data_IF_302943650745
#
_entry.id   IF_302943650745
#
_cell.length_a   1.000
_cell.length_b   1.000
_cell.length_c   1.000
_cell.angle_alpha   90.00
_cell.angle_beta   90.00
_cell.angle_gamma   90.00
#
_symmetry.space_group_name_H-M   'P 1'
#
loop_
_entity.id
_entity.type
_entity.pdbx_description
1 polymer ?
#
# COMPACT_ATOMS: atom_id res chain seq x y z
N UNK A 1 0.77 -15.93 -10.33
CA UNK A 1 1.36 -14.78 -9.93
C UNK A 1 1.42 -13.50 -11.61
N UNK A 2 1.74 -13.49 -12.40
CA UNK A 2 1.79 -12.80 -13.52
C UNK A 2 0.64 -13.20 -14.09
N UNK A 3 -0.56 -14.04 -14.55
CA UNK A 3 -1.63 -14.13 -14.26
C UNK A 3 -2.66 -13.32 -13.93
N UNK A 4 -2.24 -12.83 -12.66
CA UNK A 4 -3.55 -12.33 -11.82
C UNK A 4 -3.09 -10.61 -11.84
N UNK A 5 -1.96 -10.15 -11.84
CA UNK A 5 -1.67 -8.97 -12.26
C UNK A 5 -1.68 -8.81 -13.82
N UNK A 6 -1.69 -9.61 -14.59
CA UNK A 6 -2.11 -9.51 -15.98
C UNK A 6 -3.72 -9.59 -16.23
N UNK A 7 -4.03 -10.33 -15.67
CA UNK A 7 -6.18 -10.75 -15.26
C UNK A 7 -6.85 -9.01 -14.86
N UNK A 8 -6.29 -8.42 -13.38
CA UNK A 8 -6.64 -7.91 -12.71
C UNK A 8 -5.87 -6.57 -12.49
N UNK A 9 -4.48 -6.30 -13.41
CA UNK A 9 -3.49 -5.22 -13.01
C UNK A 9 -3.69 -4.48 -14.26
N UNK A 10 -4.05 -4.87 -15.36
CA UNK A 10 -4.06 -4.01 -16.97
C UNK A 10 -4.88 -2.66 -16.65
N UNK A 11 -5.85 -3.23 -16.23
CA UNK A 11 -7.07 -1.90 -16.06
C UNK A 11 -6.77 -0.87 -14.86
N UNK A 12 -6.38 -1.31 -14.23
CA UNK A 12 -5.84 -0.59 -13.10
C UNK A 12 -4.79 0.01 -12.93
N UNK A 13 -4.88 1.67 -12.40
CA UNK A 13 -3.72 2.69 -12.46
C UNK A 13 -3.59 2.79 -11.07
N UNK A 14 -2.34 2.61 -10.58
CA UNK A 14 -1.74 2.27 -8.99
C UNK A 14 -1.45 3.67 -8.54
N UNK A 15 -1.31 4.13 -7.77
CA UNK A 15 -0.87 5.15 -6.82
C UNK A 15 -0.26 4.79 -5.39
N UNK A 16 1.04 4.01 -5.44
CA UNK A 16 1.19 3.71 -4.17
C UNK A 16 2.44 4.99 -3.47
N UNK A 17 2.16 5.05 -2.30
CA UNK A 17 2.26 5.84 -1.60
C UNK A 17 4.11 5.32 -0.79
N UNK A 18 5.05 6.18 -1.15
CA UNK A 18 6.01 5.60 -0.96
C UNK A 18 6.82 6.88 -0.26
N UNK A 19 7.42 6.78 0.73
CA UNK A 19 8.23 7.67 1.81
C UNK A 19 9.37 8.08 0.54
N UNK A 20 9.56 9.49 1.21
CA UNK A 20 10.72 10.32 0.05
C UNK A 20 11.97 10.20 0.72
N UNK A 21 12.58 8.95 0.85
CA UNK A 21 14.17 8.48 1.21
C UNK A 21 15.18 7.78 0.31
N UNK A 22 15.81 7.50 0.64
CA UNK A 22 16.90 6.91 -0.06
C UNK A 22 16.39 5.43 -0.35
N UNK A 23 15.67 4.78 -0.30
CA UNK A 23 15.25 3.34 -0.17
C UNK A 23 13.74 3.79 -0.90
N UNK A 24 12.85 4.52 -0.68
CA UNK A 24 11.96 5.05 -1.41
C UNK A 24 12.06 5.84 -2.69
N UNK A 25 13.16 5.78 -2.85
CA UNK A 25 13.07 6.53 -4.19
C UNK A 25 13.94 5.81 -5.20
N UNK A 26 14.42 4.41 -4.87
CA UNK A 26 14.62 3.20 -5.70
C UNK A 26 13.61 2.22 -5.74
N UNK A 27 12.65 2.09 -4.93
CA UNK A 27 10.84 1.80 -4.97
C UNK A 27 10.19 2.43 -5.81
N UNK A 28 10.38 4.14 -5.93
CA UNK A 28 9.53 4.72 -6.92
C UNK A 28 10.14 4.51 -8.10
N UNK A 29 11.80 4.29 -8.44
CA UNK A 29 11.84 3.91 -9.73
C UNK A 29 12.00 2.53 -10.19
N UNK A 30 11.28 1.61 -9.68
CA UNK A 30 11.18 0.32 -9.61
C UNK A 30 9.92 0.04 -10.42
N UNK A 31 8.80 1.10 -9.52
CA UNK A 31 7.42 0.48 -9.41
C UNK A 31 6.89 1.42 -10.73
N UNK A 32 8.01 2.73 -11.16
CA UNK A 32 7.90 3.54 -12.60
C UNK A 32 8.20 3.22 -13.26
N UNK A 33 9.00 2.04 -13.59
CA UNK A 33 9.39 1.44 -14.65
C UNK A 33 7.47 0.76 -15.53
N UNK A 34 6.98 0.36 -14.67
CA UNK A 34 5.20 -0.05 -14.99
C UNK A 34 4.69 0.96 -15.28
N UNK A 35 4.00 1.16 -16.54
CA UNK A 35 3.34 2.46 -17.24
C UNK A 35 2.04 2.53 -16.35
N UNK A 36 1.11 1.80 -15.74
CA UNK A 36 0.32 1.95 -14.90
C UNK A 36 0.64 2.34 -13.53
N UNK A 37 1.71 2.76 -12.77
CA UNK A 37 2.22 2.76 -11.59
C UNK A 37 2.46 4.59 -11.76
N UNK A 38 1.94 4.96 -10.41
CA UNK A 38 2.16 6.54 -10.40
C UNK A 38 2.28 7.10 -9.28
N UNK A 39 3.54 6.76 -8.72
CA UNK A 39 4.26 6.99 -7.23
C UNK A 39 3.59 8.39 -6.03
N UNK A 40 3.11 8.07 -5.03
CA UNK A 40 3.17 9.45 -4.28
C UNK A 40 3.76 9.59 -3.26
N UNK A 41 4.88 10.04 -3.47
CA UNK A 41 5.89 10.40 -2.57
C UNK A 41 5.98 10.77 -1.59
N UNK A 42 5.81 10.87 -0.40
CA UNK A 42 5.75 11.39 0.81
C UNK A 42 7.02 11.78 1.45
N UNK A 43 7.28 13.14 1.18
CA UNK A 43 8.44 14.14 2.26
C UNK A 43 8.41 13.58 3.82
N UNK A 44 8.56 13.64 4.80
CA UNK A 44 8.45 13.90 6.36
C UNK A 44 8.09 14.75 6.91
N UNK A 45 8.77 16.00 6.08
CA UNK A 45 7.54 17.26 6.77
C UNK A 45 5.98 17.49 6.39
N UNK A 46 6.08 16.53 5.10
CA UNK A 46 4.80 16.91 3.96
C UNK A 46 4.25 16.27 4.35
N UNK A 47 3.60 15.34 5.23
CA UNK A 47 2.77 14.04 5.65
C UNK A 47 1.15 14.71 5.60
N UNK A 48 0.90 16.23 5.56
CA UNK A 48 -0.83 16.94 5.35
C UNK A 48 -0.51 16.95 3.97
N UNK A 49 -0.06 17.66 3.52
CA UNK A 49 -0.21 17.83 1.70
C UNK A 49 -0.05 16.49 1.13
N UNK A 50 0.68 15.26 1.59
CA UNK A 50 0.35 14.23 0.98
C UNK A 50 -0.72 13.28 0.94
N UNK A 51 -1.18 13.63 2.00
CA UNK A 51 -3.00 12.67 2.61
C UNK A 51 -3.34 14.05 1.58
N UNK A 52 -4.06 14.95 1.69
CA UNK A 52 -4.91 15.96 0.24
C UNK A 52 -4.53 15.48 -0.79
N UNK A 53 -2.95 15.05 -1.45
CA UNK A 53 -3.10 14.59 -2.48
C UNK A 53 -3.29 13.36 -2.76
N UNK A 54 -3.67 12.26 -1.79
CA UNK A 54 -4.29 11.03 -1.66
C UNK A 54 -5.70 11.26 -1.97
N UNK A 55 -6.23 11.89 -0.80
CA UNK A 55 -7.92 12.48 -1.26
C UNK A 55 -8.47 12.75 -2.92
N UNK A 56 -7.41 13.90 -2.87
CA UNK A 56 -7.57 14.40 -4.28
C UNK A 56 -7.41 13.26 -5.76
N UNK A 57 -6.56 12.35 -5.54
CA UNK A 57 -6.28 11.37 -6.16
C UNK A 57 -7.60 10.44 -6.25
N UNK A 58 -7.93 10.18 -4.87
CA UNK A 58 -8.97 9.16 -4.96
C UNK A 58 -10.44 9.53 -5.40
N UNK A 59 -10.18 10.96 -5.26
CA UNK A 59 -12.23 12.05 -5.13
C UNK A 59 -11.75 11.37 -7.29
N UNK A 60 -10.65 12.21 -7.67
CA UNK A 60 -10.57 12.97 -9.75
C UNK A 60 -10.16 11.84 -9.87
N UNK A 61 -9.53 10.52 -9.90
CA UNK A 61 -9.43 9.51 -10.53
C UNK A 61 -9.80 8.21 -10.27
N UNK A 62 -9.56 7.04 -11.18
CA UNK A 62 -9.77 5.73 -10.88
C UNK A 62 -8.71 4.86 -10.89
N UNK A 63 -7.96 5.60 -9.71
CA UNK A 63 -6.69 4.91 -9.41
C UNK A 63 -6.85 3.88 -7.75
N UNK A 64 -5.69 3.18 -8.46
CA UNK A 64 -5.88 2.36 -6.76
C UNK A 64 -4.81 3.27 -5.96
N UNK A 65 -5.18 3.50 -4.92
CA UNK A 65 -4.07 3.71 -3.71
C UNK A 65 -3.68 2.65 -3.31
N UNK A 66 -2.17 2.34 -3.33
CA UNK A 66 -1.51 1.54 -2.15
C UNK A 66 -0.59 1.86 -1.30
N UNK A 67 -1.37 1.25 0.21
CA UNK A 67 -0.74 1.98 1.32
C UNK A 67 -0.41 1.05 2.15
N UNK A 68 1.26 0.65 3.02
CA UNK A 68 1.22 0.04 3.93
C UNK A 68 0.60 0.64 5.25
N UNK A 69 -0.51 0.17 6.14
CA UNK A 69 -0.95 0.83 7.01
C UNK A 69 0.14 1.46 8.33
N UNK A 70 0.47 0.37 8.70
CA UNK A 70 1.41 0.77 9.87
C UNK A 70 2.78 2.01 9.53
N UNK A 71 2.94 1.85 8.57
CA UNK A 71 4.33 3.06 7.55
C UNK A 71 5.12 2.74 8.45
N UNK A 72 6.18 3.81 7.96
CA UNK A 72 7.97 3.75 8.38
C UNK A 72 8.20 3.05 9.90
N UNK A 73 7.82 3.72 10.96
CA UNK A 73 8.04 3.96 12.38
C UNK A 73 7.14 3.09 13.47
N UNK A 74 6.07 1.85 12.55
CA UNK A 74 5.49 1.34 13.57
C UNK A 74 4.27 2.14 14.15
N UNK A 75 3.93 1.22 15.09
CA UNK A 75 3.71 -0.29 15.95
C UNK A 75 3.38 -1.04 14.70
N UNK A 76 4.02 -2.61 14.35
CA UNK A 76 3.63 -2.96 13.49
C UNK A 76 2.23 -3.87 13.95
N UNK A 77 1.83 -3.57 12.66
CA UNK A 77 -0.05 -4.11 12.47
C UNK A 77 -0.90 -3.28 13.48
N UNK A 78 -0.59 -1.60 13.45
CA UNK A 78 -1.18 -0.83 13.69
C UNK A 78 -1.54 -0.28 12.96
N UNK A 79 -2.70 0.30 12.02
CA UNK A 79 -3.09 1.27 11.18
C UNK A 79 -3.18 2.99 11.82
N UNK A 80 -1.78 3.45 10.90
CA UNK A 80 -1.95 4.95 11.55
C UNK A 80 -3.09 5.33 11.39
N UNK A 81 -3.56 6.48 11.83
CA UNK A 81 -5.12 7.20 11.59
C UNK A 81 -5.12 8.00 10.49
N UNK A 82 -4.76 8.48 9.41
CA UNK A 82 -4.26 8.50 8.25
C UNK A 82 -5.02 7.93 7.55
N UNK A 83 -5.44 6.63 7.56
CA UNK A 83 -6.11 5.97 6.44
C UNK A 83 -7.16 5.42 7.18
N UNK A 84 -7.92 5.89 7.97
CA UNK A 84 -8.99 6.19 8.64
C UNK A 84 -9.64 7.45 8.26
N UNK A 85 -8.74 8.36 7.83
CA UNK A 85 -9.34 9.80 7.47
C UNK A 85 -9.15 9.93 6.02
N UNK A 86 -8.64 9.01 5.50
CA UNK A 86 -8.46 9.11 3.86
C UNK A 86 -10.36 8.04 3.63
N UNK A 87 -10.28 7.66 3.95
CA UNK A 87 -11.64 6.46 3.94
C UNK A 87 -12.52 7.09 4.25
N UNK A 88 -13.16 7.71 5.53
CA UNK A 88 -14.02 8.80 5.75
C UNK A 88 -13.68 9.87 4.80
N UNK A 89 -12.93 10.93 4.15
CA UNK A 89 -13.01 11.13 3.60
C UNK A 89 -13.41 11.34 2.01
N UNK A 90 -13.41 10.30 1.63
CA UNK A 90 -13.42 9.94 -0.09
C UNK A 90 -14.48 8.79 -0.27
N UNK A 91 -15.00 8.41 0.68
CA UNK A 91 -15.93 7.59 0.76
C UNK A 91 -15.46 6.30 -0.20
N UNK A 92 -14.34 5.75 -0.16
CA UNK A 92 -13.51 4.88 -1.38
C UNK A 92 -13.66 3.76 -0.33
N UNK A 93 -13.96 2.18 -0.95
CA UNK A 93 -13.74 0.95 -0.49
C UNK A 93 -12.47 0.86 -0.44
N UNK A 94 -12.03 -0.19 0.90
CA UNK A 94 -11.18 -0.39 1.15
C UNK A 94 -10.73 -2.11 1.12
N UNK A 95 -9.61 -2.27 0.40
CA UNK A 95 -9.48 -3.57 0.01
C UNK A 95 -7.72 -3.86 0.75
N UNK A 96 -8.20 -4.96 1.47
CA UNK A 96 -6.68 -5.54 2.65
C UNK A 96 -6.35 -6.63 1.55
N UNK A 97 -4.90 -6.23 1.66
CA UNK A 97 -3.72 -7.19 0.66
C UNK A 97 -2.87 -8.00 2.21
N UNK A 98 -3.10 -9.38 2.22
CA UNK A 98 -2.23 -9.82 3.04
C UNK A 98 -1.10 -10.86 2.43
N UNK A 99 -0.07 -11.35 2.66
CA UNK A 99 0.74 -12.15 2.01
C UNK A 99 1.49 -12.94 3.23
N UNK A 100 1.95 -14.03 2.64
CA UNK A 100 2.97 -14.71 3.40
C UNK A 100 3.72 -16.18 2.88
N UNK A 101 4.87 -16.44 3.02
CA UNK A 101 5.46 -17.56 2.49
C UNK A 101 5.89 -18.58 3.40
N UNK A 102 6.00 -19.85 2.52
CA UNK A 102 6.32 -20.74 3.34
C UNK A 102 7.44 -21.18 4.17
N UNK A 103 8.67 -20.41 3.41
CA UNK A 103 9.89 -19.78 4.16
C UNK A 103 10.42 -18.41 3.69
N UNK A 104 10.91 -17.81 5.07
CA UNK A 104 11.38 -16.89 4.61
C UNK A 104 12.35 -16.16 5.64
N UNK A 105 13.33 -15.77 5.48
CA UNK A 105 14.04 -15.27 6.52
C UNK A 105 12.98 -13.63 7.30
N UNK A 106 13.39 -13.41 8.93
CA UNK A 106 12.72 -12.96 9.46
C UNK A 106 13.53 -11.18 10.23
N UNK A 107 13.62 -10.46 9.44
CA UNK A 107 14.89 -9.78 10.39
C UNK A 107 14.17 -8.97 11.37
N UNK A 108 15.69 -8.54 12.62
CA UNK A 108 15.06 -8.68 13.45
C UNK A 108 15.19 -6.84 13.33
N UNK A 109 14.25 -6.27 12.87
CA UNK A 109 13.62 -4.69 12.80
C UNK A 109 12.55 -4.68 13.73
N UNK A 110 12.04 -3.25 13.64
CA UNK A 110 11.05 -3.13 14.80
C UNK A 110 9.20 -3.81 13.82
N UNK A 111 9.05 -3.88 13.07
CA UNK A 111 7.92 -4.40 11.57
C UNK A 111 8.50 -5.68 11.46
N UNK A 112 9.66 -6.50 12.38
CA UNK A 112 9.95 -8.04 11.95
C UNK A 112 9.43 -8.22 10.62
N UNK A 113 10.58 -7.59 9.28
CA UNK A 113 10.28 -7.66 7.75
C UNK A 113 10.80 -8.97 7.63
N UNK A 114 9.39 -9.81 6.68
CA UNK A 114 9.40 -10.96 6.16
C UNK A 114 10.47 -10.88 4.77
N UNK A 115 11.41 -11.65 4.27
CA UNK A 115 12.02 -11.71 2.92
C UNK A 115 11.77 -13.06 2.65
N UNK A 116 10.91 -13.24 1.94
CA UNK A 116 10.55 -14.88 0.75
C UNK A 116 12.06 -15.12 0.13
N UNK A 117 11.98 -16.59 1.13
CA UNK A 117 13.17 -17.15 0.64
C UNK A 117 13.33 -17.45 -0.72
N UNK A 118 14.56 -17.86 -1.44
CA UNK A 118 14.75 -18.17 -3.03
C UNK A 118 13.75 -19.17 -3.18
N UNK A 119 12.65 -19.19 -3.79
CA UNK A 119 12.05 -21.05 -4.61
C UNK A 119 10.81 -21.02 -3.89
N UNK A 120 10.72 -19.97 -2.68
CA UNK A 120 9.36 -20.61 -1.85
C UNK A 120 8.32 -20.39 -2.66
N UNK A 121 7.43 -20.65 -1.82
CA UNK A 121 5.77 -20.15 -2.34
C UNK A 121 5.56 -19.36 -1.58
N UNK A 122 4.85 -18.19 -1.91
CA UNK A 122 4.26 -16.90 -1.62
C UNK A 122 2.68 -16.88 -1.86
N UNK A 123 1.49 -16.94 -0.76
CA UNK A 123 0.41 -17.03 -0.56
C UNK A 123 -0.06 -15.74 -0.39
N UNK A 124 -0.97 -15.20 -1.58
CA UNK A 124 -1.82 -14.02 -1.40
C UNK A 124 -3.04 -13.71 -1.05
N UNK A 125 -3.48 -12.89 0.21
CA UNK A 125 -4.89 -13.13 0.45
C UNK A 125 -5.53 -11.77 0.53
N UNK A 126 -6.30 -11.64 -0.28
CA UNK A 126 -7.36 -10.37 -0.69
C UNK A 126 -9.02 -10.92 0.64
N UNK A 127 -8.99 -9.63 1.03
CA UNK A 127 -10.16 -9.69 2.18
C UNK A 127 -11.29 -9.21 0.56
N UNK A 128 -12.63 -9.44 1.13
CA UNK A 128 -13.89 -8.83 -0.08
C UNK A 128 -13.45 -6.99 0.09
N UNK A 129 -13.89 -6.21 -1.16
CA UNK A 129 -13.86 -4.65 -0.67
C UNK A 129 -14.61 -4.32 0.34
N UNK A 130 -14.26 -3.29 1.58
CA UNK A 130 -15.13 -3.14 2.51
C UNK A 130 -15.52 -1.75 2.45
N UNK A 131 -16.63 -1.07 2.34
CA UNK A 131 -17.16 0.47 2.68
C UNK A 131 -16.71 1.12 3.60
N UNK A 132 -16.36 2.19 4.38
CA UNK A 132 -16.07 3.14 5.12
C UNK A 132 -16.85 2.16 6.65
N UNK A 133 -18.42 2.38 6.08
CA UNK A 133 -19.52 2.16 7.08
C UNK A 133 -18.91 0.02 7.41
N UNK A 134 -18.21 -0.59 6.59
CA UNK A 134 -18.35 -1.83 7.31
C UNK A 134 -17.17 -1.39 7.71
N UNK A 135 -16.66 -0.84 8.18
CA UNK A 135 -14.96 -1.40 9.03
C UNK A 135 -15.01 -0.65 10.66
N UNK A 136 -14.14 -1.46 11.56
CA UNK A 136 -14.26 -1.36 12.69
C UNK A 136 -14.19 0.51 12.78
N UNK A 137 -14.94 0.63 14.14
CA UNK A 137 -14.45 2.17 14.74
C UNK A 137 -13.43 2.20 15.41
N UNK A 138 -12.44 1.52 15.30
CA UNK A 138 -11.52 1.35 16.43
C UNK A 138 -9.87 2.14 16.25
#
# INVERSE_FOLDING_TARGET
MPEFINQYGKGLNYAPIISFSRDGKLLTRIGETYSNIKTISVPHNRRAEALQQVIERLKTTNHLVVITPDGPRGPRYKPKRGLAYILKETNAPLLSLNWTANRYWELNTWDRLRIPKPFTTIHITFTPAQGPSDLPND
#
